data_IF_604301243120
#
_entry.id   IF_604301243120
#
_cell.length_a   1.000
_cell.length_b   1.000
_cell.length_c   1.000
_cell.angle_alpha   90.00
_cell.angle_beta   90.00
_cell.angle_gamma   90.00
#
_symmetry.space_group_name_H-M   'P 1'
#
loop_
_entity.id
_entity.type
_entity.pdbx_description
1 polymer ?
#
# COMPACT_ATOMS: atom_id res chain seq x y z
N UNK A 1 -14.68 -44.14 19.86
CA UNK A 1 -14.66 -42.89 20.79
C UNK A 1 -13.82 -41.73 20.28
N UNK A 2 -14.14 -40.83 19.52
CA UNK A 2 -13.80 -39.75 18.47
C UNK A 2 -12.42 -38.56 18.81
N UNK A 3 -11.14 -38.48 18.70
CA UNK A 3 -10.17 -38.40 19.07
C UNK A 3 -10.65 -36.77 18.74
N UNK A 4 -10.65 -35.99 19.61
CA UNK A 4 -10.83 -34.44 19.86
C UNK A 4 -9.12 -33.89 19.70
N UNK A 5 -9.11 -33.61 18.37
CA UNK A 5 -8.11 -33.09 18.01
C UNK A 5 -8.31 -31.17 18.53
N UNK A 6 -7.61 -31.09 19.97
CA UNK A 6 -7.10 -29.94 20.74
C UNK A 6 -6.35 -29.08 19.98
N UNK A 7 -6.75 -28.18 19.06
CA UNK A 7 -6.35 -27.23 18.24
C UNK A 7 -5.20 -26.32 19.63
N UNK A 8 -4.14 -26.83 19.38
CA UNK A 8 -3.65 -25.99 20.34
C UNK A 8 -3.57 -24.26 19.71
N UNK A 9 -3.97 -23.68 21.02
CA UNK A 9 -3.92 -21.74 20.79
C UNK A 9 -2.66 -21.71 20.21
N UNK A 10 -2.17 -21.00 19.23
CA UNK A 10 -0.89 -20.41 18.86
C UNK A 10 -0.60 -19.37 20.12
N UNK A 11 1.14 -20.60 20.47
CA UNK A 11 1.36 -19.67 21.61
C UNK A 11 2.26 -18.26 21.09
N UNK A 12 1.76 -16.97 21.80
CA UNK A 12 2.14 -16.31 21.73
C UNK A 12 3.66 -15.65 21.22
N UNK A 13 4.53 -15.53 20.48
CA UNK A 13 6.04 -15.27 20.54
C UNK A 13 6.31 -13.91 21.48
N UNK A 14 7.40 -13.87 22.08
CA UNK A 14 8.03 -13.08 22.91
C UNK A 14 9.27 -12.50 21.78
N UNK A 15 8.78 -11.21 22.25
CA UNK A 15 10.04 -10.82 21.52
C UNK A 15 10.72 -9.94 21.44
N UNK A 16 12.15 -9.91 21.06
CA UNK A 16 13.32 -8.73 21.20
C UNK A 16 14.05 -8.22 20.60
N UNK A 17 13.58 -6.59 20.40
CA UNK A 17 13.75 -5.78 18.95
C UNK A 17 15.15 -5.39 18.97
N UNK A 18 15.56 -4.74 17.88
CA UNK A 18 17.22 -4.81 17.96
C UNK A 18 17.68 -3.40 17.20
N UNK A 19 17.77 -2.82 17.39
CA UNK A 19 17.77 -1.27 16.96
C UNK A 19 19.67 -1.13 16.77
N UNK A 20 20.00 -0.34 15.46
CA UNK A 20 21.33 0.45 15.65
C UNK A 20 21.33 1.74 14.77
N UNK A 21 21.77 2.54 15.41
CA UNK A 21 22.04 3.73 14.92
C UNK A 21 23.38 4.20 14.90
N UNK A 22 23.63 4.97 13.65
CA UNK A 22 25.01 5.34 13.50
C UNK A 22 24.90 7.00 13.58
N UNK A 23 25.71 7.04 14.27
CA UNK A 23 25.72 8.98 14.96
C UNK A 23 25.20 9.68 15.82
N UNK A 24 25.88 10.63 16.57
CA UNK A 24 25.46 11.31 17.64
C UNK A 24 24.21 12.26 16.85
N UNK A 25 23.01 12.23 17.52
CA UNK A 25 21.88 12.45 17.06
C UNK A 25 20.68 12.25 16.18
N UNK A 26 21.11 11.01 15.87
CA UNK A 26 20.15 10.36 15.22
C UNK A 26 19.59 9.27 16.21
N UNK A 27 19.34 9.38 17.88
CA UNK A 27 19.17 8.09 18.33
C UNK A 27 17.74 8.36 18.67
N UNK A 28 16.91 9.39 18.60
CA UNK A 28 15.63 10.34 18.58
C UNK A 28 14.99 9.35 17.64
N UNK A 29 15.27 9.16 16.20
CA UNK A 29 14.71 8.76 15.18
C UNK A 29 15.30 7.17 15.29
N UNK A 30 16.23 6.64 15.75
CA UNK A 30 15.94 4.99 15.92
C UNK A 30 14.81 4.83 17.36
N UNK A 31 14.47 5.46 18.24
CA UNK A 31 13.75 4.88 19.02
C UNK A 31 12.34 5.01 18.88
N UNK A 32 11.93 5.88 17.66
CA UNK A 32 10.75 5.85 16.92
C UNK A 32 10.87 4.99 15.94
N UNK A 33 11.64 4.58 15.20
CA UNK A 33 12.08 3.06 14.33
C UNK A 33 11.65 2.23 15.34
N UNK A 34 11.74 2.23 16.20
CA UNK A 34 12.06 0.78 17.21
C UNK A 34 10.40 0.93 17.67
N UNK A 35 9.86 1.55 18.40
CA UNK A 35 8.59 2.45 18.35
C UNK A 35 7.48 1.41 17.28
N UNK A 36 7.53 1.53 15.75
CA UNK A 36 7.08 1.72 14.77
C UNK A 36 7.40 -0.28 14.32
N UNK A 37 8.48 -0.72 14.76
CA UNK A 37 9.17 -1.75 14.87
C UNK A 37 8.17 -2.45 15.84
N UNK A 38 7.99 -2.07 17.13
CA UNK A 38 6.78 -2.53 17.93
C UNK A 38 5.62 -3.05 17.42
N UNK A 39 5.20 -2.01 16.53
CA UNK A 39 3.24 -1.63 16.33
C UNK A 39 3.53 -3.32 15.24
N UNK A 40 4.54 -3.45 14.49
CA UNK A 40 4.67 -3.94 13.22
C UNK A 40 4.97 -5.78 14.02
N UNK A 41 5.81 -6.24 15.28
CA UNK A 41 5.71 -7.22 15.93
C UNK A 41 4.41 -7.43 16.92
N UNK A 42 3.62 -6.37 17.30
CA UNK A 42 2.27 -6.64 17.60
C UNK A 42 1.02 -7.16 16.08
N UNK A 43 1.32 -6.48 15.18
CA UNK A 43 0.59 -6.98 13.82
C UNK A 43 0.77 -8.45 13.56
N UNK A 44 2.11 -9.07 13.73
CA UNK A 44 2.39 -10.13 13.46
C UNK A 44 1.64 -11.35 14.79
N UNK A 45 1.29 -10.68 15.92
CA UNK A 45 0.49 -11.66 17.03
C UNK A 45 2.42 -11.90 17.75
N UNK A 46 3.51 -11.07 17.84
CA UNK A 46 4.14 -11.42 18.86
C UNK A 46 4.19 -10.10 20.04
N UNK A 47 4.47 -10.44 21.33
CA UNK A 47 4.37 -9.71 22.33
C UNK A 47 5.99 -9.22 22.45
N UNK A 48 5.88 -7.66 22.25
CA UNK A 48 7.35 -7.20 22.84
C UNK A 48 8.07 -7.24 23.93
N UNK A 49 9.15 -8.30 24.68
CA UNK A 49 9.45 -7.91 26.10
C UNK A 49 10.78 -7.30 26.11
N UNK A 50 11.55 -7.13 25.20
CA UNK A 50 12.77 -6.73 25.17
C UNK A 50 13.17 -5.77 23.99
N UNK A 51 13.39 -4.16 24.64
CA UNK A 51 14.07 -3.45 23.13
C UNK A 51 15.72 -3.14 23.53
N UNK A 52 16.74 -2.90 22.70
CA UNK A 52 17.72 -2.87 22.96
C UNK A 52 18.30 -1.83 21.38
N UNK A 53 18.90 -0.88 22.13
CA UNK A 53 19.15 -0.12 20.86
C UNK A 53 21.02 0.36 21.28
N UNK A 54 21.73 0.38 20.00
CA UNK A 54 23.01 0.46 20.41
C UNK A 54 23.36 1.33 19.14
N UNK A 55 24.71 2.10 19.74
CA UNK A 55 24.94 3.18 18.90
C UNK A 55 26.15 2.48 18.31
N UNK A 56 26.71 2.90 16.94
CA UNK A 56 27.96 2.24 16.44
C UNK A 56 28.02 3.39 15.25
N UNK A 57 29.38 3.87 14.84
CA UNK A 57 29.87 4.24 13.73
C UNK A 57 29.63 4.07 12.53
N UNK A 58 29.58 2.34 12.90
CA UNK A 58 29.57 1.62 11.36
C UNK A 58 28.95 0.21 12.19
N UNK A 59 28.05 -0.72 11.41
CA UNK A 59 27.41 -1.73 11.67
C UNK A 59 28.75 -2.51 11.85
N UNK A 60 28.59 -4.13 12.58
CA UNK A 60 29.46 -5.24 12.74
C UNK A 60 29.30 -6.34 11.86
N UNK A 61 30.75 -6.05 10.13
CA UNK A 61 30.52 -7.23 9.24
C UNK A 61 30.03 -8.34 9.48
N UNK A 62 30.27 -8.98 10.78
CA UNK A 62 29.57 -10.07 11.10
C UNK A 62 28.41 -10.05 11.71
N UNK A 63 28.47 -9.63 12.72
CA UNK A 63 27.22 -9.79 13.83
C UNK A 63 26.18 -8.52 13.80
N UNK A 64 25.78 -7.54 13.18
CA UNK A 64 25.73 -5.99 12.44
C UNK A 64 25.40 -5.09 14.28
N UNK A 65 25.94 -5.60 15.42
CA UNK A 65 25.70 -5.46 16.43
C UNK A 65 27.40 -5.69 16.91
N UNK A 66 27.85 -4.78 18.14
CA UNK A 66 28.69 -5.48 18.23
C UNK A 66 29.03 -6.69 19.02
N UNK A 67 30.40 -7.49 18.96
CA UNK A 67 30.26 -9.22 19.82
C UNK A 67 30.08 -8.81 21.15
N UNK A 68 30.29 -8.06 21.84
CA UNK A 68 30.02 -8.09 22.77
C UNK A 68 28.82 -7.45 23.48
N UNK A 69 28.08 -6.77 22.67
CA UNK A 69 26.41 -6.57 22.56
C UNK A 69 25.66 -7.57 21.94
N UNK A 70 26.18 -8.39 21.47
CA UNK A 70 25.38 -9.81 20.80
C UNK A 70 25.48 -10.74 22.38
N UNK A 71 26.90 -10.89 23.18
CA UNK A 71 26.66 -11.42 24.08
C UNK A 71 25.45 -11.03 25.18
N UNK A 72 25.68 -10.12 25.64
CA UNK A 72 24.66 -9.62 26.79
C UNK A 72 23.53 -9.38 26.25
N UNK A 73 23.03 -9.47 24.99
CA UNK A 73 22.18 -9.67 24.24
C UNK A 73 21.29 -11.00 24.58
N UNK A 74 22.18 -11.89 24.14
CA UNK A 74 21.78 -13.60 23.96
C UNK A 74 21.19 -13.96 25.58
N UNK A 75 22.28 -13.24 26.93
CA UNK A 75 21.86 -13.38 28.57
C UNK A 75 20.37 -13.18 28.64
N UNK A 76 20.18 -11.32 28.33
CA UNK A 76 18.96 -11.07 28.20
C UNK A 76 17.80 -11.51 27.63
N UNK A 77 17.84 -12.26 26.47
CA UNK A 77 17.36 -13.16 25.59
C UNK A 77 16.60 -14.30 26.82
N UNK A 78 17.78 -15.34 27.24
CA UNK A 78 17.85 -15.97 27.96
C UNK A 78 16.51 -15.46 29.26
N UNK A 79 17.30 -14.72 29.70
CA UNK A 79 16.40 -14.46 31.15
C UNK A 79 15.05 -13.86 30.73
N UNK A 80 15.12 -13.25 29.68
CA UNK A 80 13.45 -12.56 29.61
C UNK A 80 12.91 -13.97 28.34
N UNK A 81 13.25 -15.06 28.62
CA UNK A 81 12.39 -16.41 27.54
C UNK A 81 11.85 -15.96 25.81
N UNK A 82 13.09 -15.06 25.53
CA UNK A 82 12.91 -14.80 23.89
C UNK A 82 12.56 -15.49 23.13
N UNK A 83 11.63 -15.86 22.37
CA UNK A 83 10.90 -16.72 21.08
C UNK A 83 12.00 -16.31 19.93
N UNK A 84 12.05 -15.30 19.92
CA UNK A 84 12.46 -14.36 18.13
C UNK A 84 13.23 -13.27 18.46
N UNK A 85 14.29 -12.87 17.99
CA UNK A 85 15.23 -11.06 17.77
C UNK A 85 14.62 -10.67 16.15
N UNK A 86 14.31 -9.60 16.97
CA UNK A 86 13.77 -8.94 15.68
C UNK A 86 14.67 -7.60 15.25
N UNK A 87 15.37 -7.57 13.93
CA UNK A 87 16.36 -6.67 13.84
C UNK A 87 15.59 -5.56 13.00
N UNK A 88 15.61 -3.93 13.38
CA UNK A 88 15.44 -2.74 12.76
C UNK A 88 15.74 -2.51 11.35
N UNK A 89 17.20 -3.63 11.19
CA UNK A 89 17.64 -3.28 9.90
C UNK A 89 17.49 -3.82 8.75
N UNK A 90 17.71 -4.12 8.04
CA UNK A 90 17.97 -5.12 7.04
C UNK A 90 19.18 -6.32 7.15
N UNK A 91 19.38 -7.21 7.65
CA UNK A 91 20.86 -8.06 7.63
C UNK A 91 21.03 -9.11 6.42
N UNK A 92 22.12 -8.99 6.33
CA UNK A 92 22.94 -9.81 4.94
C UNK A 92 22.81 -11.78 5.79
N UNK A 93 22.93 -12.02 5.02
CA UNK A 93 22.69 -13.93 4.89
C UNK A 93 23.66 -14.15 6.18
N UNK A 94 24.66 -13.44 6.29
CA UNK A 94 26.26 -14.15 6.34
C UNK A 94 25.77 -13.42 8.19
N UNK A 95 25.49 -12.32 8.42
CA UNK A 95 24.66 -11.47 10.00
C UNK A 95 23.88 -12.46 10.46
N UNK A 96 23.06 -12.39 9.99
CA UNK A 96 21.23 -13.60 9.57
C UNK A 96 22.41 -14.78 10.81
N UNK A 97 23.03 -15.50 10.39
CA UNK A 97 23.35 -17.12 10.40
C UNK A 97 24.03 -16.75 11.97
N UNK A 98 25.34 -15.72 11.56
CA UNK A 98 26.30 -15.53 13.51
C UNK A 98 25.64 -14.96 14.59
N UNK A 99 24.54 -14.19 14.31
CA UNK A 99 23.40 -13.96 14.99
C UNK A 99 22.54 -15.12 15.78
N UNK A 100 21.78 -16.04 14.68
CA UNK A 100 21.13 -17.17 15.48
C UNK A 100 22.40 -18.21 16.08
N UNK A 101 23.31 -18.66 15.28
CA UNK A 101 24.27 -19.05 16.07
C UNK A 101 24.54 -18.65 17.79
N UNK A 102 24.84 -17.65 17.91
CA UNK A 102 25.36 -16.92 18.86
C UNK A 102 23.85 -16.63 19.55
N UNK A 103 22.80 -15.88 19.73
CA UNK A 103 21.76 -15.99 20.14
C UNK A 103 21.19 -17.18 20.67
N UNK A 104 21.33 -18.49 19.82
CA UNK A 104 20.45 -19.87 20.10
C UNK A 104 19.03 -19.22 19.82
N UNK A 105 18.81 -18.53 19.18
CA UNK A 105 16.75 -17.98 18.91
C UNK A 105 17.20 -17.26 17.30
N UNK A 106 15.70 -18.14 16.92
CA UNK A 106 15.37 -17.38 15.55
C UNK A 106 15.47 -15.57 15.47
N UNK A 107 16.02 -15.32 14.12
CA UNK A 107 16.25 -14.11 14.34
C UNK A 107 15.78 -13.83 12.66
N UNK A 108 15.03 -12.37 12.78
CA UNK A 108 14.53 -11.90 11.49
C UNK A 108 14.86 -10.50 11.58
N UNK A 109 15.30 -9.72 9.96
CA UNK A 109 14.65 -8.69 10.01
C UNK A 109 13.54 -7.90 9.90
N UNK A 110 13.22 -6.33 9.49
CA UNK A 110 12.33 -5.91 9.31
C UNK A 110 11.86 -6.21 8.28
N UNK A 111 12.41 -6.14 6.91
CA UNK A 111 11.94 -6.90 6.05
C UNK A 111 11.11 -8.33 6.02
N UNK A 112 11.84 -9.30 6.84
CA UNK A 112 11.25 -10.57 6.95
C UNK A 112 9.94 -10.38 7.57
N UNK A 113 9.90 -9.38 8.87
CA UNK A 113 8.37 -9.55 9.54
C UNK A 113 7.38 -8.98 8.63
N UNK A 114 7.99 -7.63 8.08
CA UNK A 114 6.59 -7.36 7.07
C UNK A 114 6.56 -8.33 6.48
N UNK A 115 7.03 -9.19 5.50
CA UNK A 115 6.67 -10.55 4.86
C UNK A 115 5.69 -10.99 5.45
N UNK A 116 5.75 -11.64 6.82
CA UNK A 116 5.08 -12.18 7.24
C UNK A 116 4.05 -12.11 7.47
N UNK A 117 3.87 -10.67 7.92
CA UNK A 117 2.64 -9.81 8.03
C UNK A 117 1.74 -9.88 7.07
N UNK A 118 2.40 -9.95 5.99
CA UNK A 118 1.70 -9.58 4.39
C UNK A 118 0.86 -11.11 4.13
N UNK A 119 1.84 -12.40 4.65
CA UNK A 119 1.55 -13.01 4.26
C UNK A 119 0.07 -14.01 5.12
N UNK A 120 -0.05 -13.20 5.65
CA UNK A 120 -1.21 -13.47 7.11
C UNK A 120 -2.51 -12.91 6.13
N UNK A 121 -2.23 -11.47 5.67
CA UNK A 121 -3.03 -10.50 5.07
C UNK A 121 -3.91 -10.91 4.22
N UNK A 122 -2.77 -11.42 3.34
CA UNK A 122 -3.10 -11.56 1.49
C UNK A 122 -4.74 -12.37 1.47
N UNK A 123 -5.74 -12.21 0.96
CA UNK A 123 -6.54 -12.64 0.92
C UNK A 123 -7.39 -13.27 -0.80
N UNK A 124 -6.63 -12.33 -1.62
CA UNK A 124 -6.41 -12.47 -2.76
C UNK A 124 -5.74 -13.24 -3.53
N UNK A 125 -6.04 -14.07 -4.87
CA UNK A 125 -4.74 -14.55 -5.42
C UNK A 125 -3.62 -13.80 -5.80
N UNK A 126 -3.70 -12.81 -6.44
CA UNK A 126 -3.18 -11.84 -6.87
C UNK A 126 -2.31 -11.35 -5.45
N UNK A 127 -2.72 -10.72 -4.13
CA UNK A 127 -1.81 -10.56 -3.22
C UNK A 127 -1.26 -11.67 -2.91
N UNK A 128 -1.51 -13.38 -2.82
CA UNK A 128 -1.00 -14.08 -1.93
C UNK A 128 0.24 -14.40 -3.30
N UNK A 129 0.35 -14.15 -4.63
CA UNK A 129 1.38 -14.43 -5.38
C UNK A 129 2.03 -12.81 -5.53
N UNK A 130 1.80 -12.02 -4.89
CA UNK A 130 2.64 -10.72 -4.77
C UNK A 130 3.87 -11.00 -3.90
N UNK A 131 3.18 -11.38 -2.33
CA UNK A 131 3.49 -12.12 -1.37
C UNK A 131 4.89 -12.84 -1.46
N UNK A 132 4.84 -14.12 -2.52
CA UNK A 132 4.77 -14.82 -2.62
C UNK A 132 6.46 -14.61 -2.85
N UNK A 133 6.07 -13.79 -4.02
CA UNK A 133 7.07 -13.57 -5.42
C UNK A 133 8.79 -13.10 -4.29
N UNK A 134 7.91 -11.59 -3.53
CA UNK A 134 8.36 -10.76 -2.84
C UNK A 134 9.41 -11.62 -1.57
N UNK A 135 8.59 -12.97 -0.81
CA UNK A 135 9.07 -13.79 -0.62
C UNK A 135 10.26 -14.67 -0.99
N UNK A 136 9.90 -15.10 -1.91
CA UNK A 136 10.86 -15.95 -2.80
C UNK A 136 12.59 -15.01 -3.05
N UNK A 137 12.16 -13.98 -3.74
CA UNK A 137 13.07 -12.60 -3.74
C UNK A 137 13.59 -12.00 -2.58
N UNK A 138 13.13 -12.08 -1.86
CA UNK A 138 14.00 -12.10 -0.30
C UNK A 138 14.75 -13.40 0.22
N UNK A 139 14.39 -14.98 -0.20
CA UNK A 139 14.63 -16.00 0.10
C UNK A 139 16.04 -16.07 -0.61
N UNK A 140 15.83 -16.14 -1.93
CA UNK A 140 16.81 -16.54 -2.80
C UNK A 140 18.73 -16.26 -2.66
N UNK A 141 18.80 -14.77 -2.22
CA UNK A 141 20.38 -14.48 -2.03
C UNK A 141 20.91 -15.31 -0.74
N UNK A 142 19.80 -15.40 0.38
CA UNK A 142 20.00 -16.07 1.71
C UNK A 142 19.91 -17.58 1.87
N UNK A 143 19.72 -18.19 0.21
CA UNK A 143 20.25 -19.66 0.23
C UNK A 143 22.07 -19.76 0.00
N UNK A 144 22.37 -18.76 -0.79
CA UNK A 144 23.49 -18.52 -1.63
C UNK A 144 24.68 -18.96 -0.32
N UNK A 145 24.27 -19.26 1.09
CA UNK A 145 25.79 -19.21 2.39
C UNK A 145 25.31 -19.93 2.85
N UNK A 146 24.27 -21.00 2.68
CA UNK A 146 24.12 -22.23 3.17
C UNK A 146 25.03 -23.48 2.73
N UNK A 147 25.70 -23.37 1.75
CA UNK A 147 26.49 -24.19 0.62
C UNK A 147 28.16 -24.21 0.84
N UNK A 148 28.55 -22.72 1.60
CA UNK A 148 29.99 -23.24 1.99
C UNK A 148 30.08 -23.63 3.71
N UNK A 149 29.56 -23.77 4.36
CA UNK A 149 29.67 -24.24 5.59
C UNK A 149 30.15 -25.99 5.31
N UNK A 150 29.23 -26.51 4.13
CA UNK A 150 28.72 -27.60 4.32
C UNK A 150 30.26 -28.43 3.02
N UNK A 151 30.72 -27.51 2.01
CA UNK A 151 31.17 -27.67 1.39
C UNK A 151 32.97 -28.10 2.28
N UNK A 152 33.29 -26.38 3.13
CA UNK A 152 34.71 -26.35 3.68
C UNK A 152 34.89 -28.28 4.44
N UNK A 153 33.49 -29.26 4.71
CA UNK A 153 34.15 -30.42 5.17
C UNK A 153 34.36 -31.48 4.36
N UNK A 154 34.02 -31.61 3.23
CA UNK A 154 34.29 -32.31 2.30
C UNK A 154 35.70 -31.75 1.20
N UNK A 155 36.55 -31.69 1.83
CA UNK A 155 37.83 -31.07 1.30
C UNK A 155 38.61 -32.23 0.96
N UNK A 156 38.27 -32.37 -0.51
CA UNK A 156 39.42 -33.42 -1.34
C UNK A 156 39.23 -32.96 -3.34
N UNK A 157 40.29 -32.88 -3.62
CA UNK A 157 39.97 -32.80 -5.11
C UNK A 157 38.74 -33.58 -5.51
N UNK A 158 38.24 -33.18 -6.79
CA UNK A 158 37.21 -34.70 -7.21
C UNK A 158 35.95 -34.93 -6.45
N UNK A 159 35.32 -34.58 -5.07
CA UNK A 159 34.08 -34.42 -5.07
C UNK A 159 33.78 -33.52 -4.96
N UNK A 160 32.46 -33.57 -5.62
CA UNK A 160 30.98 -32.91 -6.03
C UNK A 160 30.85 -33.28 -4.67
N UNK A 161 30.35 -32.97 -3.63
CA UNK A 161 29.60 -33.36 -2.44
C UNK A 161 28.10 -33.44 -2.66
N UNK A 162 27.02 -34.13 -1.98
CA UNK A 162 25.35 -34.20 -2.36
C UNK A 162 25.29 -32.91 -2.03
N UNK A 163 26.06 -32.29 -1.20
CA UNK A 163 25.00 -30.50 -0.41
C UNK A 163 25.08 -29.74 -1.44
N UNK A 164 25.78 -29.49 -2.38
CA UNK A 164 25.62 -28.39 -3.62
C UNK A 164 25.39 -28.66 -4.25
N UNK A 165 24.68 -29.90 -5.25
CA UNK A 165 23.87 -30.65 -5.92
C UNK A 165 22.52 -30.09 -5.38
N UNK A 166 22.16 -30.58 -3.76
CA UNK A 166 21.36 -29.65 -3.18
C UNK A 166 20.81 -28.63 -3.33
N UNK A 167 21.73 -28.02 -2.84
CA UNK A 167 21.46 -26.01 -2.85
C UNK A 167 20.95 -25.35 -4.29
N UNK A 168 22.00 -26.25 -5.17
CA UNK A 168 22.17 -25.70 -6.81
C UNK A 168 20.29 -26.14 -6.68
N UNK A 169 20.09 -27.22 -7.21
CA UNK A 169 18.59 -27.50 -7.37
C UNK A 169 17.77 -27.12 -6.73
N UNK A 170 17.81 -26.38 -5.31
CA UNK A 170 16.95 -25.56 -4.16
C UNK A 170 17.04 -24.18 -4.96
N UNK A 171 17.98 -23.31 -5.22
CA UNK A 171 17.76 -22.31 -6.35
C UNK A 171 17.24 -22.17 -7.18
N UNK A 172 17.67 -23.67 -7.89
CA UNK A 172 16.38 -23.42 -9.11
C UNK A 172 15.37 -23.26 -9.09
N UNK A 173 14.56 -24.41 -8.56
CA UNK A 173 13.01 -24.50 -8.26
C UNK A 173 12.62 -23.26 -7.55
N UNK A 174 13.52 -22.13 -6.91
CA UNK A 174 13.26 -21.07 -6.39
C UNK A 174 12.88 -19.71 -7.72
N UNK A 175 13.83 -20.17 -8.48
CA UNK A 175 13.97 -19.29 -9.79
C UNK A 175 12.74 -19.96 -10.87
N UNK A 176 12.27 -21.05 -10.82
CA UNK A 176 10.83 -21.22 -12.04
C UNK A 176 10.06 -20.98 -10.98
N UNK A 177 9.89 -21.37 -10.22
CA UNK A 177 8.62 -20.32 -8.76
C UNK A 177 8.67 -19.09 -8.93
N UNK A 178 9.60 -18.56 -9.14
CA UNK A 178 9.62 -16.92 -9.33
C UNK A 178 9.05 -16.44 -10.67
N UNK A 179 9.46 -17.17 -11.98
CA UNK A 179 9.02 -16.98 -13.27
C UNK A 179 7.42 -17.26 -13.76
N UNK A 180 7.16 -18.70 -12.31
CA UNK A 180 5.75 -19.16 -12.70
C UNK A 180 5.06 -18.16 -12.58
N UNK A 181 4.79 -17.60 -10.96
CA UNK A 181 4.94 -16.51 -9.82
C UNK A 181 4.64 -15.09 -11.32
N UNK A 182 5.47 -14.76 -11.19
CA UNK A 182 5.37 -13.34 -11.81
C UNK A 182 4.53 -13.22 -13.60
N UNK A 183 4.79 -14.55 -13.93
CA UNK A 183 3.20 -14.74 -15.32
C UNK A 183 2.03 -14.72 -14.55
N UNK A 184 1.41 -15.26 -13.85
CA UNK A 184 0.41 -14.77 -13.41
C UNK A 184 0.23 -13.65 -12.88
N UNK A 185 1.23 -12.67 -11.93
CA UNK A 185 1.01 -10.88 -11.72
C UNK A 185 0.71 -10.62 -13.25
N UNK A 186 1.49 -11.08 -14.28
CA UNK A 186 1.39 -10.36 -15.29
C UNK A 186 0.14 -10.74 -16.20
N UNK A 187 -0.55 -11.86 -16.14
CA UNK A 187 -1.93 -12.28 -16.31
C UNK A 187 -3.20 -11.16 -15.99
N UNK A 188 -2.81 -11.17 -14.14
CA UNK A 188 -3.82 -10.25 -13.51
C UNK A 188 -3.61 -8.87 -14.43
N UNK A 189 -2.22 -8.16 -14.57
CA UNK A 189 -1.83 -6.93 -15.01
C UNK A 189 -3.05 -6.38 -15.98
N UNK A 190 -2.58 -7.31 -16.99
CA UNK A 190 -2.88 -7.72 -18.31
C UNK A 190 -4.67 -7.44 -18.42
N UNK A 191 -5.48 -8.14 -17.47
CA UNK A 191 -6.75 -8.40 -17.25
C UNK A 191 -7.55 -6.62 -16.50
N UNK A 192 -7.11 -6.12 -15.38
CA UNK A 192 -7.13 -4.80 -15.15
C UNK A 192 -6.98 -4.02 -16.22
N UNK A 193 -5.88 -3.55 -16.94
CA UNK A 193 -5.64 -3.21 -18.52
C UNK A 193 -6.78 -3.13 -19.04
N UNK A 194 -7.51 -4.00 -19.72
CA UNK A 194 -8.76 -4.27 -20.59
C UNK A 194 -9.84 -3.69 -20.00
N UNK A 195 -10.06 -4.06 -17.92
CA UNK A 195 -11.24 -3.20 -17.30
C UNK A 195 -11.18 -1.88 -17.18
N UNK A 196 -9.89 -1.83 -16.90
CA UNK A 196 -9.32 -0.19 -17.02
C UNK A 196 -9.72 0.63 -18.46
N UNK A 197 -9.38 0.27 -19.21
CA UNK A 197 -9.89 0.99 -20.24
C UNK A 197 -11.55 0.88 -20.98
N UNK A 198 -11.94 0.10 -20.25
CA UNK A 198 -13.79 -0.36 -20.52
C UNK A 198 -14.30 1.08 -19.24
N UNK A 199 -13.79 1.40 -18.64
CA UNK A 199 -13.45 2.24 -17.23
C UNK A 199 -13.79 3.75 -17.73
N UNK A 200 -12.34 4.02 -18.49
CA UNK A 200 -12.55 5.12 -19.04
C UNK A 200 -13.05 5.75 -20.00
N UNK A 201 -13.98 4.80 -20.83
CA UNK A 201 -14.91 4.96 -21.73
C UNK A 201 -16.33 5.50 -21.01
N UNK A 202 -16.15 4.87 -19.57
CA UNK A 202 -17.65 5.45 -18.92
C UNK A 202 -17.42 6.59 -18.21
N UNK A 203 -16.11 7.17 -18.17
CA UNK A 203 -16.06 8.27 -17.54
C UNK A 203 -16.31 8.58 -16.15
N UNK A 204 -16.05 7.22 -15.27
CA UNK A 204 -16.43 7.47 -14.13
C UNK A 204 -15.00 7.85 -13.19
N UNK A 205 -14.52 9.18 -12.84
CA UNK A 205 -13.83 9.70 -11.98
C UNK A 205 -13.01 8.34 -10.78
N UNK A 206 -11.68 8.10 -10.73
CA UNK A 206 -11.43 7.41 -9.49
C UNK A 206 -10.57 8.12 -8.43
N UNK A 207 -10.63 7.99 -7.67
CA UNK A 207 -10.14 8.33 -6.66
C UNK A 207 -9.44 7.51 -5.63
N UNK A 208 -8.40 7.75 -5.39
CA UNK A 208 -7.53 7.10 -4.69
C UNK A 208 -7.12 6.85 -3.00
N UNK A 209 -7.23 6.47 -1.99
CA UNK A 209 -7.04 6.54 -0.79
C UNK A 209 -5.54 6.22 -0.43
N UNK A 210 -4.54 7.20 -0.45
CA UNK A 210 -3.20 6.43 0.02
C UNK A 210 -2.37 7.50 1.35
N UNK A 211 -1.52 6.72 2.03
CA UNK A 211 -1.10 7.39 3.25
C UNK A 211 -0.48 6.20 4.17
N UNK A 212 0.14 6.77 5.11
CA UNK A 212 0.91 5.93 5.95
C UNK A 212 0.03 5.21 6.51
N UNK A 213 0.58 3.37 7.15
CA UNK A 213 -0.67 2.96 8.18
C UNK A 213 -1.18 3.36 9.38
N UNK A 214 -2.17 2.87 9.48
CA UNK A 214 -2.65 3.33 10.59
C UNK A 214 -3.61 4.77 10.58
N UNK A 215 -3.43 5.68 9.35
CA UNK A 215 -3.61 6.96 8.83
C UNK A 215 -5.37 6.73 8.89
N UNK A 216 -6.24 5.85 9.01
CA UNK A 216 -7.41 5.45 8.72
C UNK A 216 -7.90 5.65 7.55
N UNK A 217 -7.14 5.40 6.37
CA UNK A 217 -8.16 4.95 5.30
C UNK A 217 -8.82 4.16 5.10
N UNK A 218 -8.87 3.29 5.53
CA UNK A 218 -10.13 1.73 5.76
C UNK A 218 -11.19 2.29 6.38
N UNK A 219 -11.12 2.84 7.22
CA UNK A 219 -11.89 3.84 8.43
C UNK A 219 -12.66 4.77 7.50
N UNK A 220 -11.88 5.79 6.25
CA UNK A 220 -12.27 6.55 5.49
C UNK A 220 -13.24 6.02 4.40
N UNK A 221 -12.29 4.69 3.69
CA UNK A 221 -13.18 3.89 2.61
C UNK A 221 -14.60 3.46 2.94
N UNK A 222 -14.24 3.11 3.93
CA UNK A 222 -16.08 2.58 4.54
C UNK A 222 -16.71 3.60 4.74
N UNK A 223 -16.54 4.54 5.35
CA UNK A 223 -17.59 6.00 5.76
C UNK A 223 -18.00 6.13 4.17
N UNK A 224 -17.06 6.38 3.20
CA UNK A 224 -17.38 7.16 2.24
C UNK A 224 -18.45 5.50 1.23
N UNK A 225 -17.82 4.35 1.61
CA UNK A 225 -18.52 3.47 0.51
C UNK A 225 -19.83 3.21 1.35
N UNK A 226 -20.27 3.59 2.54
CA UNK A 226 -20.59 2.41 3.28
C UNK A 226 -20.64 1.25 3.70
N UNK A 227 -19.23 0.76 3.57
CA UNK A 227 -19.02 -0.91 3.64
C UNK A 227 -18.37 -1.17 5.41
N UNK A 228 -18.20 -2.13 5.11
CA UNK A 228 -18.00 -2.75 6.26
C UNK A 228 -16.43 -3.52 6.65
N UNK A 229 -15.47 -2.83 5.57
CA UNK A 229 -14.21 -3.55 5.33
C UNK A 229 -13.46 -3.58 6.65
N UNK A 230 -12.78 -4.52 7.16
CA UNK A 230 -11.67 -4.36 8.36
C UNK A 230 -11.01 -3.45 8.63
N UNK A 231 -11.75 -2.63 9.54
CA UNK A 231 -10.69 -1.58 10.74
C UNK A 231 -10.38 -1.83 11.17
N UNK A 232 -8.81 -1.53 11.64
CA UNK A 232 -8.26 -1.95 13.16
C UNK A 232 -7.05 -1.11 13.01
N UNK A 233 -6.88 -0.33 14.69
CA UNK A 233 -5.48 0.39 14.88
C UNK A 233 -4.04 -0.37 14.51
N UNK A 234 -4.49 -1.68 14.11
CA UNK A 234 -3.12 -2.55 13.61
C UNK A 234 -2.31 -2.23 12.94
N UNK A 235 -1.03 -2.35 12.30
CA UNK A 235 -0.20 -2.12 10.77
C UNK A 235 -0.46 -3.08 9.82
N UNK A 236 -0.53 -2.18 8.44
CA UNK A 236 -1.25 -3.18 7.35
C UNK A 236 -2.74 -3.80 7.34
N UNK A 237 -3.59 -3.62 7.87
CA UNK A 237 -4.80 -4.28 7.79
C UNK A 237 -5.41 -4.39 6.37
N UNK A 238 -5.09 -3.45 5.49
CA UNK A 238 -5.20 -3.88 4.00
C UNK A 238 -4.28 -4.05 3.04
N UNK A 239 -4.35 -4.65 2.56
CA UNK A 239 -3.11 -5.29 1.59
C UNK A 239 -3.52 -5.82 0.42
N UNK A 240 -4.87 -6.10 0.18
CA UNK A 240 -5.59 -6.13 -1.29
C UNK A 240 -6.32 -4.88 -1.27
N UNK A 241 -6.04 -4.27 -3.00
CA UNK A 241 -7.27 -2.90 -3.06
C UNK A 241 -8.20 -3.27 -3.22
N UNK A 242 -9.14 -2.28 -2.19
CA UNK A 242 -10.65 -2.56 -2.26
C UNK A 242 -11.20 -1.79 -3.28
N UNK A 243 -11.89 -1.36 -4.17
CA UNK A 243 -12.87 -0.61 -5.51
C UNK A 243 -13.77 -0.40 -5.30
N UNK A 244 -14.74 0.37 -5.13
CA UNK A 244 -16.13 0.73 -4.95
C UNK A 244 -16.47 2.38 -5.58
N UNK A 245 -17.99 1.83 -5.62
CA UNK A 245 -18.20 3.01 -6.53
C UNK A 245 -19.36 3.59 -5.10
N UNK A 246 -18.72 4.77 -5.25
CA UNK A 246 -19.68 5.81 -4.35
C UNK A 246 -20.30 6.64 -4.82
N UNK A 247 -21.39 6.36 -4.80
CA UNK A 247 -22.79 7.87 -5.71
C UNK A 247 -23.05 8.74 -4.79
N UNK A 248 -22.66 9.93 -4.95
CA UNK A 248 -23.60 11.24 -4.51
C UNK A 248 -24.43 11.84 -4.39
N UNK A 249 -25.35 12.20 -3.64
CA UNK A 249 -26.30 13.09 -3.45
C UNK A 249 -27.50 13.10 -4.43
N UNK A 250 -26.28 13.98 -5.25
CA UNK A 250 -26.95 14.26 -6.50
C UNK A 250 -26.61 13.56 -8.04
N UNK A 251 -26.63 12.19 -8.04
CA UNK A 251 -26.29 11.50 -8.83
C UNK A 251 -24.80 11.52 -9.40
N UNK A 252 -24.02 12.34 -8.76
CA UNK A 252 -22.57 12.11 -8.98
C UNK A 252 -21.80 10.82 -8.83
N UNK A 253 -21.18 9.97 -9.27
CA UNK A 253 -20.42 9.24 -9.17
C UNK A 253 -18.69 8.86 -9.89
N UNK A 254 -18.02 8.25 -8.57
CA UNK A 254 -17.38 8.32 -8.42
C UNK A 254 -16.34 6.95 -7.84
N UNK A 255 -15.00 6.21 -8.47
CA UNK A 255 -14.78 5.21 -7.75
C UNK A 255 -14.17 5.28 -6.84
N UNK A 256 -13.99 5.07 -5.76
CA UNK A 256 -13.14 4.83 -4.85
C UNK A 256 -12.14 3.72 -4.47
N UNK A 257 -10.90 3.84 -4.37
CA UNK A 257 -9.95 2.93 -4.35
C UNK A 257 -9.35 2.93 -2.57
N UNK A 258 -9.31 1.71 -1.88
CA UNK A 258 -8.37 1.88 -0.49
C UNK A 258 -6.80 0.92 -0.57
N UNK A 259 -6.06 1.41 -0.75
CA UNK A 259 -4.57 0.73 -0.79
C UNK A 259 -3.95 0.53 0.49
N UNK A 260 -2.35 -0.27 0.04
CA UNK A 260 -1.99 -0.68 0.89
C UNK A 260 -1.25 0.76 1.92
N UNK A 261 -1.11 0.49 3.19
CA UNK A 261 -0.39 1.66 3.65
C UNK A 261 1.13 1.25 3.73
N UNK A 262 1.39 3.16 3.47
CA UNK A 262 3.02 3.02 3.37
C UNK A 262 3.35 2.74 4.82
N UNK A 263 5.09 2.34 5.15
CA UNK A 263 5.61 2.63 5.94
C UNK A 263 6.59 3.60 5.58
N UNK A 264 7.55 3.93 6.55
CA UNK A 264 8.58 4.10 6.46
C UNK A 264 9.85 2.89 5.91
N UNK A 265 11.10 3.15 5.37
CA UNK A 265 11.52 2.14 4.79
C UNK A 265 11.19 1.27 4.46
N UNK A 266 10.01 1.10 3.75
CA UNK A 266 9.62 0.33 3.08
C UNK A 266 10.54 -0.74 2.03
N UNK A 267 10.82 -1.80 2.23
CA UNK A 267 11.78 -2.87 1.19
C UNK A 267 11.26 -2.53 -0.12
N UNK A 268 12.61 -2.36 -0.99
CA UNK A 268 12.24 -2.02 -2.38
C UNK A 268 11.44 -3.42 -3.09
N UNK A 269 11.95 -4.75 -2.78
CA UNK A 269 11.88 -5.82 -3.07
C UNK A 269 10.09 -5.77 -3.01
N UNK A 270 9.29 -5.76 -2.06
CA UNK A 270 8.31 -5.58 -1.48
C UNK A 270 7.88 -4.34 -2.33
N UNK A 271 8.14 -3.10 -2.23
CA UNK A 271 7.21 -2.32 -3.15
C UNK A 271 7.24 -2.45 -5.40
N UNK A 272 8.48 -3.21 -5.04
CA UNK A 272 8.54 -3.93 -6.62
C UNK A 272 7.32 -5.27 -6.87
N UNK A 273 7.22 -6.01 -5.99
CA UNK A 273 6.05 -7.18 -5.82
C UNK A 273 4.37 -6.36 -5.85
N UNK A 274 4.45 -5.27 -5.37
CA UNK A 274 3.19 -4.49 -4.76
C UNK A 274 2.85 -3.39 -5.84
N UNK A 275 4.12 -3.26 -6.83
CA UNK A 275 3.76 -2.16 -7.97
C UNK A 275 2.25 -1.73 -8.74
N UNK A 276 2.00 -3.74 -9.03
CA UNK A 276 1.00 -3.85 -9.41
C UNK A 276 -0.40 -2.77 -9.17
N UNK A 277 -0.89 -3.01 -7.26
CA UNK A 277 -1.61 -2.33 -6.86
C UNK A 277 -1.25 -1.05 -6.32
N UNK A 278 -0.49 -0.38 -6.75
CA UNK A 278 -0.10 0.89 -6.68
C UNK A 278 -0.14 1.58 -7.97
N UNK A 279 0.03 0.71 -9.09
CA UNK A 279 -0.63 1.28 -10.68
C UNK A 279 -1.75 2.01 -10.58
N UNK A 280 -2.91 1.48 -9.13
CA UNK A 280 -4.21 1.79 -9.74
C UNK A 280 -3.84 3.51 -8.47
N UNK A 281 -2.83 3.89 -8.07
CA UNK A 281 -2.74 5.23 -7.49
C UNK A 281 -2.06 6.12 -8.79
N UNK A 282 -1.48 5.39 -9.48
CA UNK A 282 -0.94 6.25 -10.45
C UNK A 282 -1.85 6.54 -11.66
N UNK A 283 -2.69 5.57 -11.72
CA UNK A 283 -3.95 5.99 -12.77
C UNK A 283 -5.19 6.23 -12.46
N UNK A 284 -5.18 7.01 -11.22
CA UNK A 284 -6.38 8.16 -10.49
C UNK A 284 -6.35 9.30 -11.32
N UNK A 285 -7.21 9.86 -11.11
CA UNK A 285 -7.83 10.92 -11.46
C UNK A 285 -7.61 12.13 -10.06
N UNK A 286 -7.71 11.61 -9.61
CA UNK A 286 -7.01 12.14 -7.26
C UNK A 286 -6.67 11.47 -6.22
N UNK A 287 -5.42 11.70 -5.64
CA UNK A 287 -4.67 10.82 -4.44
C UNK A 287 -5.65 11.58 -3.61
N UNK A 288 -6.47 11.06 -2.65
CA UNK A 288 -5.96 11.25 -1.22
C UNK A 288 -5.12 11.17 0.04
N UNK A 289 -4.48 12.24 0.01
CA UNK A 289 -3.29 11.26 1.01
C UNK A 289 -3.79 11.91 2.34
N UNK A 290 -3.99 10.66 3.23
CA UNK A 290 -4.75 10.40 4.22
C UNK A 290 -4.08 10.52 5.41
N UNK A 291 -3.63 11.87 6.37
CA UNK A 291 -2.91 12.03 7.22
C UNK A 291 -3.12 11.75 8.67
N UNK A 292 -2.64 11.46 9.46
CA UNK A 292 -2.80 11.24 10.92
C UNK A 292 -2.81 12.88 11.69
N UNK A 293 -3.73 13.26 11.88
CA UNK A 293 -3.20 15.01 11.96
C UNK A 293 -2.83 14.68 13.45
N UNK A 294 -2.90 13.93 14.63
CA UNK A 294 -2.29 14.03 15.72
C UNK A 294 -1.00 13.37 16.04
N UNK A 295 -0.57 12.84 14.35
CA UNK A 295 0.94 11.73 14.68
C UNK A 295 1.71 12.92 14.94
N UNK A 296 2.89 12.58 15.66
CA UNK A 296 3.89 13.64 16.35
C UNK A 296 4.83 13.77 15.06
N UNK A 297 5.20 12.66 14.34
CA UNK A 297 5.78 12.36 13.16
C UNK A 297 5.44 12.46 12.02
N UNK A 298 4.99 13.10 11.93
CA UNK A 298 3.20 13.37 10.82
C UNK A 298 3.84 14.17 9.28
N UNK A 299 4.84 15.02 9.55
CA UNK A 299 5.46 15.46 8.46
C UNK A 299 6.93 14.56 7.72
N UNK A 300 7.07 14.06 9.05
CA UNK A 300 7.79 12.50 8.29
C UNK A 300 7.27 12.06 7.13
N UNK A 301 6.06 11.34 8.10
CA UNK A 301 5.18 9.91 7.63
C UNK A 301 4.86 10.77 5.95
N UNK A 302 4.22 12.10 5.80
CA UNK A 302 3.82 12.44 4.79
C UNK A 302 5.56 12.38 3.57
N UNK A 303 6.36 13.35 4.23
CA UNK A 303 7.56 13.14 3.11
C UNK A 303 7.43 11.47 2.59
N UNK A 304 7.41 10.20 3.71
CA UNK A 304 7.62 9.06 3.26
C UNK A 304 6.54 8.46 2.12
N UNK A 305 5.17 9.00 2.15
CA UNK A 305 4.62 8.95 1.22
C UNK A 305 4.56 9.67 -0.11
N UNK A 306 4.74 10.69 0.34
CA UNK A 306 4.96 11.33 -1.41
C UNK A 306 6.18 10.64 -2.14
N UNK A 307 7.63 10.46 -1.81
CA UNK A 307 8.59 9.52 -2.41
C UNK A 307 8.44 8.26 -2.58
N UNK A 308 7.34 7.47 -1.97
CA UNK A 308 6.82 6.75 -2.38
C UNK A 308 6.33 6.46 -3.37
N UNK A 309 5.11 7.12 -4.03
CA UNK A 309 4.38 7.87 -4.84
C UNK A 309 5.37 8.26 -5.90
N UNK A 310 6.29 8.82 -6.09
CA UNK A 310 7.15 9.57 -6.79
C UNK A 310 7.99 7.85 -7.52
N UNK A 311 8.13 7.27 -6.73
CA UNK A 311 8.89 5.46 -7.14
C UNK A 311 8.08 4.57 -7.45
N UNK A 312 6.65 5.19 -7.97
CA UNK A 312 5.24 4.12 -8.57
C UNK A 312 5.16 4.86 -9.58
N UNK A 313 5.42 6.14 -10.11
CA UNK A 313 5.24 7.17 -11.15
C UNK A 313 3.65 7.39 -11.06
N UNK A 314 3.11 8.30 -9.52
CA UNK A 314 2.19 8.51 -9.58
C UNK A 314 2.59 10.47 -9.06
N UNK A 315 3.78 10.66 -9.67
CA UNK A 315 4.02 12.12 -9.54
C UNK A 315 3.34 13.20 -10.13
N UNK A 316 2.25 13.00 -11.24
CA UNK A 316 1.83 13.48 -11.90
C UNK A 316 0.07 13.58 -11.49
N UNK A 317 -0.80 12.88 -10.72
CA UNK A 317 -1.67 12.75 -9.75
C UNK A 317 -1.90 13.96 -8.88
N UNK A 318 -3.09 14.75 -9.18
CA UNK A 318 -3.32 15.64 -8.69
C UNK A 318 -3.53 14.87 -6.82
N UNK A 319 -2.96 15.61 -5.88
CA UNK A 319 -3.10 15.33 -4.42
C UNK A 319 -3.68 16.39 -3.42
N UNK A 320 -4.63 15.72 -2.92
CA UNK A 320 -5.42 16.40 -1.86
C UNK A 320 -4.82 15.44 -0.19
N UNK A 321 -4.67 16.83 0.64
CA UNK A 321 -4.29 16.02 1.91
C UNK A 321 -5.09 16.36 2.81
N UNK A 322 -5.45 14.81 3.00
CA UNK A 322 -6.41 15.11 3.72
C UNK A 322 -5.85 14.53 5.44
N UNK A 323 -6.33 15.16 6.22
CA UNK A 323 -5.83 15.07 8.08
C UNK A 323 -7.10 14.98 8.94
N UNK A 324 -7.10 13.62 8.78
CA UNK A 324 -7.76 12.27 10.07
C UNK A 324 -7.33 12.85 10.90
N UNK A 325 -8.72 12.09 11.96
CA UNK A 325 -8.23 12.56 13.22
C UNK A 325 -8.57 13.46 13.90
N UNK A 326 -9.30 14.63 13.54
CA UNK A 326 -9.19 15.85 14.11
C UNK A 326 -10.04 15.86 15.41
N UNK A 327 -10.71 14.77 15.53
CA UNK A 327 -11.34 14.60 17.04
C UNK A 327 -10.71 14.18 18.33
N UNK A 328 -9.20 13.62 18.27
CA UNK A 328 -8.05 13.66 19.43
C UNK A 328 -7.24 15.36 19.22
N UNK A 329 -7.59 15.89 18.60
CA UNK A 329 -7.29 17.38 18.54
C UNK A 329 -7.71 18.40 19.37
N UNK A 330 -6.85 19.11 20.01
CA UNK A 330 -7.33 20.97 20.69
C UNK A 330 -8.05 21.64 20.19
N UNK A 331 -8.69 22.61 20.16
CA UNK A 331 -9.02 23.69 19.31
C UNK A 331 -7.99 24.57 18.43
N UNK A 332 -6.97 24.59 19.40
CA UNK A 332 -6.17 25.47 19.27
C UNK A 332 -5.03 24.82 18.29
N UNK A 333 -4.90 23.09 18.37
CA UNK A 333 -4.25 22.40 17.12
C UNK A 333 -4.73 22.31 15.83
N UNK A 334 -6.34 22.53 15.94
CA UNK A 334 -7.02 22.15 14.43
C UNK A 334 -6.88 23.47 14.11
N UNK A 335 -7.16 24.89 14.53
CA UNK A 335 -6.84 26.19 13.85
C UNK A 335 -5.31 26.18 13.52
N UNK A 336 -4.57 25.66 14.37
CA UNK A 336 -2.76 25.93 13.75
C UNK A 336 -2.77 24.74 12.41
N UNK A 337 -3.44 24.36 12.46
CA UNK A 337 -3.03 23.02 11.04
C UNK A 337 -4.00 24.16 10.19
N UNK A 338 -5.19 24.04 9.87
CA UNK A 338 -6.42 24.87 9.11
C UNK A 338 -5.06 26.37 8.81
N UNK A 339 -4.71 26.99 9.46
CA UNK A 339 -3.40 28.11 9.02
C UNK A 339 -2.62 27.98 8.45
N UNK A 340 -1.85 26.46 8.64
CA UNK A 340 -0.79 25.91 8.05
C UNK A 340 -1.16 25.30 6.32
N UNK A 341 -2.48 24.59 6.11
CA UNK A 341 -2.86 23.93 4.92
C UNK A 341 -3.90 24.28 4.79
N UNK A 342 -4.46 25.39 4.19
CA UNK A 342 -6.13 26.17 4.02
C UNK A 342 -6.51 24.97 2.60
N UNK A 343 -5.62 24.78 1.72
CA UNK A 343 -6.14 23.98 0.84
C UNK A 343 -6.31 22.43 1.08
N UNK A 344 -5.97 21.79 2.59
CA UNK A 344 -6.37 20.42 2.91
C UNK A 344 -8.07 20.51 3.30
N UNK A 345 -8.61 19.40 3.38
CA UNK A 345 -9.56 19.03 4.33
C UNK A 345 -9.03 17.87 5.83
N UNK A 346 -9.88 18.70 6.76
CA UNK A 346 -9.93 18.49 8.33
C UNK A 346 -10.82 17.64 8.39
N UNK A 347 -11.12 16.67 8.95
CA UNK A 347 -12.13 15.43 8.91
C UNK A 347 -11.81 14.23 9.81
N UNK A 348 -12.84 13.43 10.88
CA UNK A 348 -12.96 12.61 11.32
C UNK A 348 -13.28 11.43 10.93
N UNK A 349 -12.71 10.42 10.09
CA UNK A 349 -13.23 8.94 9.84
C UNK A 349 -14.47 8.70 10.69
N UNK A 350 -13.92 8.56 11.85
CA UNK A 350 -14.10 7.83 12.92
C UNK A 350 -15.62 8.50 13.35
N UNK A 351 -16.18 9.57 13.57
CA UNK A 351 -17.05 10.29 13.98
C UNK A 351 -18.20 10.91 13.02
N UNK A 352 -17.68 10.72 11.21
CA UNK A 352 -18.24 11.53 10.80
C UNK A 352 -17.96 13.13 10.31
N UNK A 353 -17.20 13.52 11.52
CA UNK A 353 -16.96 15.49 11.09
C UNK A 353 -16.41 15.51 9.93
N UNK A 354 -17.13 16.54 9.09
CA UNK A 354 -16.82 17.47 8.26
C UNK A 354 -16.53 16.51 7.22
N UNK A 355 -17.35 15.16 6.36
CA UNK A 355 -16.86 13.86 5.52
C UNK A 355 -17.96 14.94 4.39
N UNK A 356 -18.54 15.19 4.73
CA UNK A 356 -19.97 16.47 3.30
C UNK A 356 -18.41 17.32 3.36
N UNK A 357 -17.97 17.94 3.63
CA UNK A 357 -17.12 18.98 2.87
C UNK A 357 -15.93 18.41 2.36
N UNK A 358 -15.74 17.22 2.42
CA UNK A 358 -14.27 16.80 1.86
C UNK A 358 -14.77 15.79 0.75
N UNK A 359 -16.08 15.41 0.88
CA UNK A 359 -16.99 15.06 -0.93
C UNK A 359 -17.29 16.17 -1.48
N UNK A 360 -17.37 17.97 -0.95
CA UNK A 360 -17.43 18.81 -2.09
C UNK A 360 -16.23 19.41 -2.05
N UNK A 361 -15.08 19.27 -1.97
CA UNK A 361 -13.46 18.73 -2.19
C UNK A 361 -13.33 18.27 -3.26
N UNK A 362 -13.39 17.06 -3.23
CA UNK A 362 -13.26 15.88 -3.90
C UNK A 362 -14.01 16.11 -5.53
N UNK A 363 -15.30 16.35 -5.44
CA UNK A 363 -16.01 16.41 -6.23
C UNK A 363 -15.77 17.57 -7.27
N UNK A 364 -15.17 18.98 -6.26
CA UNK A 364 -14.56 20.41 -7.00
C UNK A 364 -13.34 19.83 -7.81
N UNK A 365 -12.36 19.73 -6.91
CA UNK A 365 -11.44 18.90 -7.66
C UNK A 365 -11.53 18.16 -8.86
N UNK A 366 -12.33 17.31 -9.05
CA UNK A 366 -12.73 16.54 -10.10
C UNK A 366 -13.40 17.15 -11.17
N UNK A 367 -13.81 18.39 -10.61
CA UNK A 367 -14.79 19.12 -11.71
C UNK A 367 -15.93 18.56 -12.10
N UNK A 368 -16.42 17.66 -11.18
CA UNK A 368 -18.05 17.32 -11.19
C UNK A 368 -19.01 18.07 -10.17
N UNK A 369 -18.74 19.55 -10.10
CA UNK A 369 -19.24 20.45 -9.95
C UNK A 369 -20.77 20.67 -11.30
N UNK A 370 -21.62 20.47 -11.24
CA UNK A 370 -22.79 21.14 -12.05
C UNK A 370 -22.78 22.25 -12.38
N UNK A 371 -22.83 22.56 -14.49
CA UNK A 371 -23.70 23.71 -14.97
C UNK A 371 -24.42 23.42 -15.86
N UNK A 372 -25.66 23.98 -15.01
CA UNK A 372 -26.93 24.04 -15.95
C UNK A 372 -26.67 24.29 -17.43
N UNK A 373 -26.61 23.23 -18.54
CA UNK A 373 -26.65 23.85 -20.21
C UNK A 373 -27.85 23.52 -20.62
N UNK A 374 -28.05 24.21 -21.64
CA UNK A 374 -28.94 24.28 -23.02
C UNK A 374 -28.32 23.27 -24.05
N UNK A 375 -28.91 22.51 -24.85
CA UNK A 375 -27.96 22.02 -25.30
C UNK A 375 -28.82 21.36 -26.79
N UNK A 376 -28.70 21.64 -27.86
CA UNK A 376 -29.26 21.36 -28.79
C UNK A 376 -28.71 20.41 -29.83
N UNK A 377 -29.19 18.99 -30.49
CA UNK A 377 -29.23 17.70 -30.82
C UNK A 377 -29.97 17.68 -32.36
N UNK A 378 -29.24 17.31 -32.97
CA UNK A 378 -29.74 16.72 -34.37
C UNK A 378 -30.05 15.11 -34.29
N UNK A 379 -31.26 14.89 -34.50
CA UNK A 379 -31.78 13.70 -34.34
C UNK A 379 -31.47 12.68 -35.66
N UNK A 380 -31.29 12.86 -36.59
CA UNK A 380 -30.36 12.80 -37.78
C UNK A 380 -29.25 12.12 -37.89
N UNK A 381 -28.24 12.64 -37.01
CA UNK A 381 -26.75 13.01 -36.79
C UNK A 381 -26.70 12.11 -35.71
N UNK A 382 -25.89 11.01 -36.04
CA UNK A 382 -25.51 9.47 -35.09
C UNK A 382 -24.34 9.89 -33.90
N UNK A 383 -24.18 10.95 -34.34
CA UNK A 383 -23.01 11.55 -33.42
C UNK A 383 -24.05 12.42 -31.76
N UNK A 384 -25.16 12.98 -32.06
CA UNK A 384 -26.03 13.52 -31.57
C UNK A 384 -26.66 12.90 -31.10
N UNK A 385 -27.07 11.72 -31.89
CA UNK A 385 -27.88 10.44 -30.75
C UNK A 385 -26.83 10.24 -29.53
N UNK A 386 -25.67 9.57 -29.86
CA UNK A 386 -24.78 8.99 -29.14
C UNK A 386 -24.40 9.88 -27.68
N UNK A 387 -24.28 11.19 -28.07
CA UNK A 387 -24.37 12.21 -26.97
C UNK A 387 -25.65 12.48 -26.18
N UNK A 388 -26.80 12.38 -26.98
CA UNK A 388 -27.70 12.71 -26.52
C UNK A 388 -27.96 11.42 -25.01
N UNK A 389 -27.94 10.02 -25.37
CA UNK A 389 -27.78 8.82 -24.61
C UNK A 389 -26.60 9.03 -23.54
N UNK A 390 -25.55 9.75 -23.72
CA UNK A 390 -23.86 9.82 -23.20
C UNK A 390 -24.90 10.95 -22.13
N UNK A 391 -25.66 12.08 -22.51
CA UNK A 391 -25.95 12.60 -21.31
C UNK A 391 -27.08 12.54 -20.28
N UNK A 392 -28.32 12.04 -20.58
CA UNK A 392 -28.60 10.85 -19.57
C UNK A 392 -27.80 9.90 -18.71
N UNK A 393 -26.86 9.64 -19.40
CA UNK A 393 -26.15 8.90 -18.23
C UNK A 393 -25.02 9.53 -17.22
N UNK A 394 -24.60 10.73 -17.49
CA UNK A 394 -23.80 11.67 -16.61
C UNK A 394 -24.68 12.66 -16.17
N UNK A 395 -25.49 13.25 -16.46
CA UNK A 395 -26.20 14.76 -16.15
C UNK A 395 -27.60 13.98 -15.75
N UNK A 396 -27.89 15.36 -14.70
CA UNK A 396 -29.28 15.45 -14.41
C UNK A 396 -29.93 16.30 -15.45
N UNK A 397 -30.86 15.56 -16.40
CA UNK A 397 -32.38 16.20 -17.08
C UNK A 397 -33.00 17.04 -16.47
N UNK A 398 -33.17 18.30 -16.53
CA UNK A 398 -34.10 19.37 -16.45
C UNK A 398 -35.20 19.10 -17.40
N UNK A 399 -35.08 19.15 -18.62
CA UNK A 399 -36.44 19.12 -19.52
C UNK A 399 -35.48 18.60 -20.61
N UNK A 400 -36.67 17.85 -21.43
CA UNK A 400 -36.66 17.91 -23.12
C UNK A 400 -37.49 18.27 -23.47
N UNK A 401 -37.55 19.11 -24.97
CA UNK A 401 -38.32 19.03 -25.82
C UNK A 401 -37.73 18.88 -27.55
N UNK A 402 -38.64 17.82 -28.09
CA UNK A 402 -38.43 17.36 -29.47
C UNK A 402 -39.31 17.80 -29.97
N UNK A 403 -38.60 18.18 -31.23
CA UNK A 403 -39.62 18.47 -32.65
C UNK A 403 -38.70 18.94 -33.64
N UNK A 404 -39.41 18.47 -34.65
CA UNK A 404 -38.76 18.66 -36.22
C UNK A 404 -37.29 18.79 -36.29
N UNK A 405 -37.09 16.55 -35.92
CA UNK A 405 -35.90 16.28 -35.79
C UNK A 405 -34.64 17.03 -34.95
N UNK A 406 -35.14 18.19 -34.19
CA UNK A 406 -34.22 18.61 -33.15
C UNK A 406 -34.52 18.41 -31.84
N UNK A 407 -33.84 18.06 -30.60
CA UNK A 407 -34.16 17.85 -29.19
C UNK A 407 -33.04 18.52 -28.97
N UNK A 408 -33.60 19.30 -28.02
CA UNK A 408 -33.31 20.37 -27.29
C UNK A 408 -33.83 19.83 -25.49
N UNK A 409 -32.30 19.72 -24.57
CA UNK A 409 -31.87 18.80 -23.18
C UNK A 409 -31.34 20.22 -22.71
N UNK A 410 -32.52 20.79 -21.82
CA UNK A 410 -31.57 21.47 -20.50
C UNK A 410 -31.04 20.64 -19.25
N UNK A 411 -29.87 20.62 -19.08
CA UNK A 411 -29.18 19.53 -17.83
C UNK A 411 -28.33 20.10 -17.05
N UNK A 412 -28.38 20.03 -15.84
CA UNK A 412 -27.00 20.13 -15.06
C UNK A 412 -26.15 18.41 -15.52
N UNK A 413 -25.20 19.16 -15.62
CA UNK A 413 -23.93 18.72 -16.85
C UNK A 413 -23.10 18.82 -15.60
N UNK A 414 -21.95 17.98 -15.33
CA UNK A 414 -20.66 18.23 -14.42
C UNK A 414 -20.03 18.47 -15.58
N UNK A 415 -19.14 19.94 -14.77
CA UNK A 415 -18.49 20.36 -15.70
C UNK A 415 -17.52 19.91 -16.82
N UNK A 416 -16.71 18.79 -15.70
CA UNK A 416 -15.38 17.91 -17.10
C UNK A 416 -16.52 17.48 -17.91
N UNK A 417 -17.65 17.02 -18.15
CA UNK A 417 -17.81 16.23 -19.50
C UNK A 417 -18.77 17.53 -20.18
N UNK A 418 -18.93 18.46 -20.04
CA UNK A 418 -19.51 19.80 -20.91
C UNK A 418 -18.73 19.72 -22.22
N UNK A 419 -17.43 19.94 -22.54
CA UNK A 419 -16.17 20.02 -23.58
C UNK A 419 -16.67 18.99 -24.49
N UNK A 420 -16.62 17.35 -24.08
CA UNK A 420 -17.05 15.94 -24.54
C UNK A 420 -18.47 16.14 -25.07
N UNK A 421 -19.61 16.94 -24.49
CA UNK A 421 -20.95 16.39 -25.12
C UNK A 421 -21.13 17.92 -26.20
N UNK A 422 -20.01 18.65 -26.79
CA UNK A 422 -20.21 19.89 -27.16
C UNK A 422 -19.34 19.80 -28.51
N UNK A 423 -18.37 18.97 -28.44
CA UNK A 423 -16.98 18.64 -29.08
C UNK A 423 -17.11 17.41 -30.20
N UNK A 424 -16.85 17.32 -31.86
CA UNK A 424 -17.27 16.38 -32.48
C UNK A 424 -15.89 15.55 -32.08
N UNK A 425 -16.02 13.84 -32.12
CA UNK A 425 -14.83 13.22 -31.91
C UNK A 425 -14.40 13.60 -33.12
N UNK A 426 -12.90 13.98 -33.44
CA UNK A 426 -12.07 14.06 -34.55
C UNK A 426 -11.58 12.51 -35.13
N UNK A 427 -12.03 12.27 -36.12
CA UNK A 427 -12.18 10.65 -36.69
C UNK A 427 -10.86 10.04 -36.09
N UNK A 428 -10.36 8.55 -35.83
CA UNK A 428 -9.11 8.39 -35.82
C UNK A 428 -8.54 8.33 -37.15
N UNK A 429 -7.69 8.84 -37.22
CA UNK A 429 -6.97 8.88 -38.54
C UNK A 429 -6.57 7.15 -38.68
N UNK A 430 -6.68 6.34 -39.67
CA UNK A 430 -6.64 5.13 -39.82
C UNK A 430 -5.07 5.08 -40.03
N UNK A 431 -4.38 4.78 -39.51
CA UNK A 431 -3.00 4.16 -39.31
C UNK A 431 -3.30 2.75 -40.87
N UNK A 432 -2.94 3.61 -42.34
CA UNK A 432 -3.02 2.62 -43.36
C UNK A 432 -1.79 2.47 -42.96
N UNK A 433 -1.70 0.52 -43.03
CA UNK A 433 -1.01 -0.46 -43.21
C UNK A 433 -0.38 -0.09 -44.86
N UNK A 434 1.03 -0.19 -44.47
CA UNK A 434 2.34 -0.55 -46.15
C UNK A 434 3.55 -1.12 -45.28
#
# INVERSE_FOLDING_TARGET
>A
MADRHVLATPKTERAALVGLTTGAGRRIDADHSLDELAGLADAAGAVVVLRVLQERPKPDPATFIGSGKATSLAAACAEARVDVVIFDNELTPAQLRQLEERLERKVIDRTQLILDIFARRARTREGKWQVELAQLKYLLPRLVGAGTALSRLGGGIGTRGPGETKLETDRRRIRTRIQAVQREIDHVRHRRAQLRERRQKRSVPTVSLVGYTNAGKTTLFNRLTHEHAVASDALFVTLDPLLRQVRLPDRRELLVSDTVGFIDRLPHALVAAFRATLEEVAEADLALHVIDAGAPERDRQMAAVRRVLEEVGASEVPVLDVYNKIDTLTPDERRRLEDRDPAAALISARTGERIDALVEMVASRLALDTRRVTIAFDTHNAFDREQIARLYRVARVVSHVAGNGRVVIEADVPRRYIARLTTPALPEEGIDAR
#
